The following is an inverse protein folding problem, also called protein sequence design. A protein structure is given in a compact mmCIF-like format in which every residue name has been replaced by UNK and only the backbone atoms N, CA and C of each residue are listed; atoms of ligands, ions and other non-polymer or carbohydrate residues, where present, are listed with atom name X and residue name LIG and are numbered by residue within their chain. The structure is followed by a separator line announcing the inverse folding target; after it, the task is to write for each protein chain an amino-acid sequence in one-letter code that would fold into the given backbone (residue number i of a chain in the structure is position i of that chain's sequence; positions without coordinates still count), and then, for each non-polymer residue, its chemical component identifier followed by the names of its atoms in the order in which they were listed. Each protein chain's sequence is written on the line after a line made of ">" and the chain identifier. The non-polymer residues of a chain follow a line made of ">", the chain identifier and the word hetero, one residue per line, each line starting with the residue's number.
data_IF_519036637235
#
_entry.id   IF_519036637235
#
_cell.length_a   1.000
_cell.length_b   1.000
_cell.length_c   1.000
_cell.angle_alpha   90.00
_cell.angle_beta   90.00
_cell.angle_gamma   90.00
#
_symmetry.space_group_name_H-M   'P 1'
#
loop_
_entity.id
_entity.type
_entity.pdbx_description
1 polymer ?
#
# COMPACT_ATOMS: atom_id res chain seq x y z
N UNK A 1 26.44 10.82 14.65
CA UNK A 1 25.36 11.87 13.70
C UNK A 1 23.60 11.15 13.77
N UNK A 2 23.00 11.96 14.46
CA UNK A 2 21.72 11.71 14.42
C UNK A 2 21.12 12.15 12.95
N UNK A 3 21.42 12.02 12.09
CA UNK A 3 20.41 12.71 10.73
C UNK A 3 19.07 13.03 10.79
N UNK A 4 19.23 14.48 10.60
CA UNK A 4 17.71 14.89 10.47
C UNK A 4 16.44 14.38 9.73
N UNK A 5 15.46 14.19 9.93
CA UNK A 5 14.60 13.28 9.32
C UNK A 5 14.00 14.97 8.71
N UNK A 6 13.79 14.95 7.69
CA UNK A 6 12.39 15.94 7.01
C UNK A 6 11.55 15.14 6.11
N UNK A 7 10.28 15.89 6.48
CA UNK A 7 9.18 15.35 5.61
C UNK A 7 8.58 16.28 5.00
N UNK A 8 8.43 16.09 3.56
CA UNK A 8 7.35 17.04 2.71
C UNK A 8 5.74 17.20 2.57
N UNK A 9 4.86 18.02 2.29
CA UNK A 9 4.41 18.04 2.12
C UNK A 9 3.39 18.56 0.28
N UNK A 10 3.34 17.96 -0.78
CA UNK A 10 2.84 18.82 -1.76
C UNK A 10 1.54 18.70 -2.08
N UNK A 11 0.62 18.92 -2.75
CA UNK A 11 -0.85 18.64 -3.68
C UNK A 11 -0.54 18.57 -5.07
N UNK A 12 -0.73 17.90 -5.53
CA UNK A 12 -1.13 17.39 -7.11
C UNK A 12 -2.62 17.31 -7.56
N UNK A 13 -2.56 17.77 -8.94
CA UNK A 13 -4.08 17.68 -9.06
C UNK A 13 -4.06 16.77 -10.50
N UNK A 14 -4.16 15.86 -10.54
CA UNK A 14 -4.06 15.15 -11.29
C UNK A 14 -5.51 14.98 -12.61
N UNK A 15 -5.09 14.57 -14.24
CA UNK A 15 -6.26 14.85 -14.93
C UNK A 15 -6.44 13.05 -14.91
N UNK A 16 -7.36 12.94 -15.37
CA UNK A 16 -8.56 11.72 -15.60
C UNK A 16 -7.88 10.61 -15.97
N UNK A 17 -6.71 10.33 -16.43
CA UNK A 17 -5.81 9.07 -16.72
C UNK A 17 -5.23 8.47 -15.43
N UNK A 18 -4.52 9.61 -15.49
CA UNK A 18 -4.06 9.97 -13.87
C UNK A 18 -4.84 9.46 -12.46
N UNK A 19 -5.42 9.79 -12.49
CA UNK A 19 -6.72 9.89 -11.06
C UNK A 19 -7.67 8.46 -11.16
N UNK A 20 -7.52 8.14 -12.82
CA UNK A 20 -8.01 6.64 -12.96
C UNK A 20 -7.02 5.61 -12.49
N UNK A 21 -5.79 5.73 -12.24
CA UNK A 21 -4.38 5.00 -12.36
C UNK A 21 -4.16 5.16 -10.84
N UNK A 22 -4.52 6.38 -10.22
CA UNK A 22 -4.38 6.22 -8.75
C UNK A 22 -5.69 5.86 -8.10
N UNK A 23 -6.63 5.48 -8.67
CA UNK A 23 -8.00 4.44 -8.21
C UNK A 23 -7.76 3.37 -7.92
N UNK A 24 -7.41 2.97 -9.10
CA UNK A 24 -6.79 1.53 -9.36
C UNK A 24 -5.48 1.00 -8.73
N UNK A 25 -4.67 1.80 -8.12
CA UNK A 25 -3.58 1.72 -6.94
C UNK A 25 -4.28 1.81 -5.52
N UNK A 26 -4.72 2.43 -5.28
CA UNK A 26 -5.58 2.66 -4.17
C UNK A 26 -6.92 0.80 -3.95
N UNK A 27 -7.51 0.91 -5.03
CA UNK A 27 -8.44 -0.20 -4.86
C UNK A 27 -7.79 -1.42 -4.74
N UNK A 28 -6.42 -1.54 -5.58
CA UNK A 28 -5.71 -2.72 -4.90
C UNK A 28 -4.97 -3.36 -3.29
N UNK A 29 -4.32 -1.65 -3.12
CA UNK A 29 -4.09 -1.61 -1.51
C UNK A 29 -5.09 -1.84 -0.53
N UNK A 30 -6.10 -1.39 -1.05
CA UNK A 30 -7.10 -2.03 0.11
C UNK A 30 -7.67 -3.57 -0.21
N UNK A 31 -7.97 -3.93 -1.42
CA UNK A 31 -8.30 -4.94 -1.56
C UNK A 31 -7.08 -5.90 -0.66
N UNK A 32 -5.61 -5.78 -1.34
CA UNK A 32 -4.24 -6.72 -0.84
C UNK A 32 -4.81 -6.41 1.25
N UNK A 33 -4.47 -5.32 1.44
CA UNK A 33 -4.85 -5.06 3.10
C UNK A 33 -6.23 -5.81 3.82
N UNK A 34 -7.21 -6.16 2.92
CA UNK A 34 -8.48 -6.37 3.30
C UNK A 34 -8.48 -8.33 3.56
N UNK A 35 -8.04 -8.74 2.48
CA UNK A 35 -7.93 -10.22 2.20
C UNK A 35 -6.48 -10.52 3.30
N UNK A 36 -5.59 -10.18 2.99
CA UNK A 36 -4.52 -10.56 3.91
C UNK A 36 -4.73 -10.32 5.41
N UNK A 37 -5.92 -9.28 6.12
CA UNK A 37 -5.97 -9.61 7.29
C UNK A 37 -7.35 -10.51 7.32
N UNK A 38 -8.31 -11.00 6.54
CA UNK A 38 -8.70 -11.80 6.41
C UNK A 38 -8.66 -13.27 6.53
N UNK A 39 -7.31 -13.16 5.58
CA UNK A 39 -6.59 -14.71 5.98
C UNK A 39 -5.73 -14.75 7.57
N UNK A 40 -5.08 -13.62 8.34
CA UNK A 40 -4.45 -13.73 9.41
C UNK A 40 -5.69 -14.16 10.32
N UNK A 41 -6.99 -13.36 10.07
CA UNK A 41 -7.94 -13.70 10.84
C UNK A 41 -8.39 -15.04 10.89
N UNK A 42 -8.25 -15.84 10.17
CA UNK A 42 -9.07 -17.33 9.68
C UNK A 42 -7.84 -18.11 10.01
N UNK A 43 -6.69 -18.02 9.95
CA UNK A 43 -5.52 -18.72 10.62
C UNK A 43 -5.28 -18.89 11.93
N UNK A 44 -5.31 -17.59 12.12
CA UNK A 44 -5.61 -17.42 13.94
C UNK A 44 -6.39 -18.19 14.78
N UNK A 45 -7.75 -17.82 14.45
CA UNK A 45 -8.95 -18.33 15.08
C UNK A 45 -9.28 -20.05 14.87
N UNK A 46 -8.52 -20.76 13.63
CA UNK A 46 -8.66 -21.66 13.43
C UNK A 46 -7.81 -22.73 13.96
N UNK A 47 -6.35 -22.24 13.92
CA UNK A 47 -5.39 -22.56 14.32
C UNK A 47 -4.05 -22.08 15.59
N UNK A 48 -4.60 -20.92 15.82
CA UNK A 48 -4.08 -19.94 16.95
C UNK A 48 -2.49 -19.47 16.34
N UNK A 49 -2.44 -19.29 14.78
CA UNK A 49 -1.17 -19.33 13.98
C UNK A 49 -1.01 -17.64 13.74
N UNK A 50 0.20 -17.36 13.77
CA UNK A 50 0.37 -16.19 12.96
C UNK A 50 1.18 -16.01 11.97
N UNK A 51 0.58 -15.18 10.82
CA UNK A 51 1.41 -15.15 9.73
C UNK A 51 2.48 -14.21 9.65
N UNK A 52 4.46 -14.75 8.92
CA UNK A 52 4.88 -13.95 8.88
C UNK A 52 4.68 -12.33 7.73
N UNK A 53 5.45 -11.62 7.65
CA UNK A 53 5.69 -11.08 6.28
C UNK A 53 5.75 -12.00 4.73
N UNK A 54 7.00 -13.24 4.91
CA UNK A 54 7.39 -13.93 3.65
C UNK A 54 5.91 -14.73 3.35
N UNK A 55 5.16 -15.22 4.49
CA UNK A 55 3.93 -15.91 3.83
C UNK A 55 2.74 -14.99 3.36
N UNK A 56 2.98 -14.00 3.62
CA UNK A 56 1.69 -13.06 2.87
C UNK A 56 2.37 -12.45 1.20
N UNK A 57 3.63 -12.37 1.67
CA UNK A 57 4.42 -11.57 -0.02
C UNK A 57 4.39 -13.16 -0.75
N UNK A 58 4.39 -13.91 -0.17
CA UNK A 58 3.97 -15.06 -1.15
C UNK A 58 2.61 -15.32 -1.86
N UNK A 59 1.39 -15.04 -0.76
CA UNK A 59 0.45 -15.52 -0.98
C UNK A 59 -0.11 -14.63 -1.69
N UNK A 60 0.39 -12.94 -1.80
CA UNK A 60 0.16 -11.80 -2.89
C UNK A 60 0.54 -12.21 -4.24
N UNK A 61 1.87 -12.49 -4.41
CA UNK A 61 2.40 -13.81 -5.61
C UNK A 61 1.68 -14.38 -6.34
N UNK A 62 1.16 -15.57 -5.83
CA UNK A 62 0.00 -16.39 -6.15
C UNK A 62 -1.43 -15.51 -6.37
N UNK A 63 -2.02 -14.48 -5.67
CA UNK A 63 -3.08 -14.10 -6.09
C UNK A 63 -2.91 -13.29 -7.86
N UNK A 64 -1.77 -12.50 -7.69
CA UNK A 64 -1.50 -11.81 -8.93
C UNK A 64 -1.30 -13.05 -10.38
N UNK A 65 -1.35 -14.21 -9.94
CA UNK A 65 -1.35 -15.14 -10.83
C UNK A 65 -2.49 -15.33 -11.43
N UNK A 66 -3.62 -15.75 -10.26
CA UNK A 66 -4.46 -16.03 -10.55
C UNK A 66 -5.73 -14.89 -11.55
N UNK A 67 -6.47 -15.78 -12.56
CA UNK A 67 -7.43 -14.80 -13.29
C UNK A 67 -8.41 -13.89 -12.46
N UNK A 68 -8.70 -14.11 -11.31
CA UNK A 68 -9.48 -13.37 -10.35
C UNK A 68 -8.99 -12.16 -10.13
N UNK A 69 -7.77 -12.25 -9.91
CA UNK A 69 -6.60 -11.10 -9.09
C UNK A 69 -5.53 -10.83 -9.85
N UNK A 70 -5.77 -11.07 -11.02
CA UNK A 70 -4.29 -10.72 -11.91
C UNK A 70 -4.74 -9.41 -12.24
N UNK A 71 -5.56 -8.07 -11.92
CA UNK A 71 -5.42 -7.09 -12.10
C UNK A 71 -4.38 -5.86 -11.03
N UNK A 72 -3.98 -6.90 -9.88
CA UNK A 72 -2.86 -6.51 -9.16
C UNK A 72 -1.55 -6.41 -9.31
N UNK A 73 -1.46 -6.67 -11.02
CA UNK A 73 -0.29 -6.56 -11.61
C UNK A 73 0.01 -5.64 -12.44
N UNK A 74 -1.30 -4.77 -12.95
CA UNK A 74 -1.33 -3.33 -13.53
C UNK A 74 -1.17 -2.17 -12.47
N UNK A 75 -0.65 -2.64 -11.62
CA UNK A 75 -0.30 -1.16 -10.74
C UNK A 75 0.96 -2.00 -10.12
N UNK A 76 1.67 -0.62 -9.51
CA UNK A 76 3.11 -0.91 -8.82
C UNK A 76 2.99 -2.33 -8.28
N UNK A 77 3.78 -2.78 -8.01
CA UNK A 77 4.05 -4.04 -6.85
C UNK A 77 4.55 -3.43 -5.75
N UNK A 78 5.08 -2.29 -5.40
CA UNK A 78 5.82 -1.58 -4.50
C UNK A 78 4.85 -1.00 -3.50
N UNK A 79 3.60 -0.26 -3.67
CA UNK A 79 1.97 0.08 -2.36
C UNK A 79 1.87 -1.44 -2.26
N UNK A 80 1.68 -2.36 -2.68
CA UNK A 80 0.89 -3.50 -2.13
C UNK A 80 1.82 -4.27 -1.48
N UNK A 81 3.41 -4.45 -1.37
CA UNK A 81 4.06 -4.96 -0.66
C UNK A 81 4.44 -4.01 0.53
N UNK A 82 4.36 -2.63 0.49
CA UNK A 82 4.31 -2.14 1.59
C UNK A 82 3.07 -2.06 2.17
N UNK A 83 2.13 -2.04 1.94
CA UNK A 83 0.66 -2.27 2.33
C UNK A 83 0.67 -3.82 3.55
N UNK A 84 1.50 -4.65 3.11
CA UNK A 84 1.92 -6.07 3.86
C UNK A 84 2.34 -5.45 5.04
N UNK A 85 4.16 -4.86 4.93
CA UNK A 85 4.59 -4.20 5.82
C UNK A 85 3.68 -3.60 7.17
N UNK A 86 3.45 -2.97 6.54
CA UNK A 86 2.20 -1.93 7.52
C UNK A 86 1.02 -2.38 8.10
N UNK A 87 1.16 -3.84 7.90
CA UNK A 87 0.37 -4.38 8.43
C UNK A 87 0.75 -5.40 9.54
N UNK A 88 1.99 -5.86 9.04
CA UNK A 88 3.07 -6.81 10.04
C UNK A 88 3.60 -5.77 11.15
N UNK A 89 3.64 -4.44 10.73
CA UNK A 89 4.21 -3.42 11.93
C UNK A 89 2.44 -3.12 12.67
N UNK A 90 1.68 -2.86 11.77
CA UNK A 90 0.70 -3.26 13.16
C UNK A 90 0.19 -4.17 14.10
N UNK A 91 -0.01 -5.39 13.73
CA UNK A 91 -0.20 -6.71 14.31
C UNK A 91 1.29 -6.70 15.69
N UNK A 92 2.58 -6.09 15.21
CA UNK A 92 3.53 -6.05 15.74
C UNK A 92 3.12 -5.16 17.12
N UNK A 93 2.61 -3.70 17.03
CA UNK A 93 2.42 -3.08 17.73
C UNK A 93 1.03 -3.22 18.59
N UNK A 94 -0.09 -4.03 17.99
CA UNK A 94 -1.08 -4.54 18.44
C UNK A 94 -0.59 -5.75 19.95
N UNK A 95 0.25 -7.09 19.39
CA UNK A 95 0.66 -7.23 20.29
C UNK A 95 1.44 -7.06 21.47
N UNK A 96 2.09 -5.78 21.36
CA UNK A 96 2.93 -5.20 22.15
C UNK A 96 2.12 -3.70 23.24
N UNK A 97 1.09 -4.23 22.86
CA UNK A 97 -0.13 -3.04 23.64
C UNK A 97 -0.08 -2.04 22.97
N UNK A 98 0.69 -1.55 22.17
CA UNK A 98 1.00 -0.26 21.83
C UNK A 98 0.02 0.10 20.68
N UNK A 99 -0.73 -0.53 19.91
CA UNK A 99 -2.22 -0.06 19.19
C UNK A 99 -3.32 -1.15 19.08
N UNK A 100 -4.67 -0.91 18.60
CA UNK A 100 -5.20 -1.35 18.35
C UNK A 100 -5.21 -2.53 17.86
N UNK A 101 -6.20 -3.53 17.40
CA UNK A 101 -6.14 -4.35 16.77
C UNK A 101 -6.70 -3.70 15.70
N UNK A 102 -5.79 -4.58 14.04
CA UNK A 102 -6.00 -3.64 12.78
C UNK A 102 -7.76 -3.82 12.09
N UNK A 103 -7.94 -2.86 11.99
CA UNK A 103 -9.26 -2.80 11.28
C UNK A 103 -9.24 -3.33 9.45
N UNK A 104 -10.33 -3.89 9.06
CA UNK A 104 -10.69 -3.15 7.83
C UNK A 104 -10.86 -1.56 6.77
N UNK A 105 -10.50 -1.99 5.73
CA UNK A 105 -10.26 -0.27 5.35
C UNK A 105 -11.74 -0.32 4.64
N UNK A 106 -12.03 0.51 4.61
CA UNK A 106 -13.68 1.43 3.84
C UNK A 106 -13.10 1.87 2.24
N UNK A 107 -13.94 1.77 1.52
CA UNK A 107 -13.51 2.18 -0.26
C UNK A 107 -13.64 3.97 -0.05
N UNK A 108 -14.81 4.33 1.06
CA UNK A 108 -15.67 5.45 0.99
C UNK A 108 -14.33 6.05 1.71
N UNK A 109 -13.66 5.79 2.68
CA UNK A 109 -12.28 6.83 3.58
C UNK A 109 -11.41 6.92 2.85
N UNK A 110 -10.41 7.62 3.64
CA UNK A 110 -9.26 8.10 2.98
C UNK A 110 -8.60 7.08 2.76
N UNK A 111 -7.93 7.30 1.29
CA UNK A 111 -7.39 6.37 0.18
C UNK A 111 -5.72 6.79 0.76
N UNK A 112 -4.74 5.82 0.42
CA UNK A 112 -3.54 5.88 0.45
C UNK A 112 -2.63 5.01 -0.33
N UNK A 113 -1.62 5.34 -0.65
CA UNK A 113 -0.63 4.32 -1.37
C UNK A 113 1.08 4.42 -0.56
N UNK A 114 1.51 3.95 -0.52
CA UNK A 114 3.16 4.20 0.01
C UNK A 114 4.13 3.62 -0.88
N UNK A 115 4.84 4.51 -1.42
CA UNK A 115 6.01 4.69 -2.57
C UNK A 115 6.78 4.39 -2.18
N UNK A 116 8.25 3.40 -2.30
CA UNK A 116 9.25 3.64 -1.96
C UNK A 116 10.43 4.34 -2.59
N UNK A 117 11.49 5.19 -2.38
CA UNK A 117 12.38 5.56 -3.76
C UNK A 117 12.32 4.82 -4.73
N UNK A 118 12.53 3.45 -4.63
CA UNK A 118 12.98 2.92 -5.91
C UNK A 118 11.69 2.85 -6.88
N UNK A 119 10.55 3.42 -6.63
CA UNK A 119 9.15 3.55 -7.12
C UNK A 119 8.74 4.73 -7.20
N UNK A 120 9.28 6.03 -7.28
CA UNK A 120 8.80 7.45 -7.42
C UNK A 120 10.40 7.99 -7.61
N UNK A 121 9.96 9.21 -8.21
CA UNK A 121 10.53 10.13 -8.52
C UNK A 121 10.29 11.82 -8.42
N UNK A 122 11.34 12.45 -7.63
CA UNK A 122 10.45 13.61 -7.59
C UNK A 122 11.38 14.87 -8.13
N UNK A 123 11.03 16.05 -9.21
CA UNK A 123 12.46 16.36 -10.03
C UNK A 123 11.37 17.81 -10.73
N UNK A 124 11.70 18.76 -10.17
CA UNK A 124 11.07 19.95 -11.32
C UNK A 124 9.61 20.51 -11.32
N UNK A 125 9.27 20.03 -10.40
CA UNK A 125 7.40 20.35 -9.87
C UNK A 125 6.84 19.06 -10.25
N UNK A 126 7.33 17.62 -10.76
CA UNK A 126 7.07 16.48 -11.10
C UNK A 126 7.52 15.00 -10.45
N UNK A 127 6.36 14.58 -9.87
CA UNK A 127 6.36 13.79 -9.54
C UNK A 127 5.69 12.36 -10.63
N UNK A 128 7.02 11.54 -11.01
CA UNK A 128 6.56 10.21 -11.41
C UNK A 128 6.28 9.09 -10.70
N UNK A 129 5.33 8.16 -10.84
CA UNK A 129 5.13 6.98 -9.82
C UNK A 129 5.51 5.57 -10.83
N UNK A 130 6.32 4.76 -10.14
CA UNK A 130 5.88 3.79 -11.18
C UNK A 130 4.86 3.07 -11.70
N UNK A 131 4.64 2.41 -12.96
CA UNK A 131 3.57 2.20 -13.95
C UNK A 131 2.35 3.42 -14.31
N UNK A 132 3.32 4.27 -14.06
CA UNK A 132 2.28 5.62 -14.51
C UNK A 132 2.94 5.87 -15.60
N UNK A 133 2.07 6.22 -17.15
CA UNK A 133 2.23 6.91 -18.36
C UNK A 133 2.55 8.24 -18.08
N UNK A 134 2.30 9.01 -17.18
CA UNK A 134 2.47 10.78 -17.62
C UNK A 134 2.89 11.07 -16.07
N UNK A 135 3.67 12.11 -15.73
CA UNK A 135 4.12 12.73 -14.25
C UNK A 135 3.34 13.03 -13.82
N UNK A 136 3.17 13.08 -12.91
CA UNK A 136 1.88 14.53 -12.06
C UNK A 136 2.52 15.69 -11.81
N UNK A 137 2.06 16.63 -12.06
CA UNK A 137 2.30 17.73 -11.40
C UNK A 137 2.24 18.19 -10.26
N UNK A 138 2.81 18.92 -9.29
CA UNK A 138 2.25 19.24 -7.91
C UNK A 138 3.11 20.60 -7.45
N UNK A 139 2.39 20.85 -6.59
CA UNK A 139 2.65 22.16 -5.98
C UNK A 139 3.09 21.85 -4.17
N UNK A 140 3.98 22.70 -3.41
CA UNK A 140 4.36 22.71 -2.20
C UNK A 140 3.04 22.96 -1.57
N UNK A 141 2.79 22.66 -0.46
CA UNK A 141 1.76 22.78 0.34
C UNK A 141 2.55 22.76 1.85
N UNK A 142 2.52 23.52 2.34
CA UNK A 142 2.55 23.85 4.18
C UNK A 142 1.73 23.36 5.10
#
# INVERSE_FOLDING_TARGET
>A
MIGMRTAYKCRAYPDSDQAAQLGRTFGCVRLVWNKTLDQRHRAYHAHGTKTSYTETDAALSEWKRTSELAFLSEVSSVPLQQTLRHQHTAFANFFAGRAKYPSFKNRNGKQSAHYTRSAFRMRGGTLTLAKQSTPLEFVWSW
#
